data_IF_065925534736
#
_entry.id   IF_065925534736
#
_cell.length_a   1.000
_cell.length_b   1.000
_cell.length_c   1.000
_cell.angle_alpha   90.00
_cell.angle_beta   90.00
_cell.angle_gamma   90.00
#
_symmetry.space_group_name_H-M   'P 1'
#
loop_
_entity.id
_entity.type
_entity.pdbx_description
1 polymer ?
#
# COMPACT_ATOMS: atom_id res chain seq x y z
N UNK A 1 1.97 -19.25 -6.63
CA UNK A 1 2.16 -19.95 -5.45
C UNK A 1 0.98 -19.80 -4.72
N UNK A 2 0.30 -21.01 -4.42
CA UNK A 2 -0.67 -21.27 -3.38
C UNK A 2 -0.09 -21.29 -1.88
N UNK A 3 0.68 -19.94 -1.02
CA UNK A 3 0.82 -20.39 0.05
C UNK A 3 -0.26 -20.63 1.24
N UNK A 4 -1.44 -19.64 0.87
CA UNK A 4 -2.63 -20.84 1.48
C UNK A 4 -3.00 -21.60 1.17
N UNK A 5 -4.00 -22.34 1.83
CA UNK A 5 -5.05 -23.47 0.78
C UNK A 5 -5.81 -22.25 0.16
N UNK A 6 -6.78 -21.58 0.72
CA UNK A 6 -7.65 -20.39 0.20
C UNK A 6 -7.24 -19.69 -0.25
N UNK A 7 -7.57 -19.18 -1.73
CA UNK A 7 -7.21 -18.04 -2.78
C UNK A 7 -8.37 -17.09 -2.73
N UNK A 8 -7.88 -15.99 -2.25
CA UNK A 8 -9.36 -15.22 -2.52
C UNK A 8 -9.01 -14.06 -4.23
N UNK A 9 -10.03 -13.60 -4.99
CA UNK A 9 -10.32 -13.41 -5.69
C UNK A 9 -10.88 -11.55 -5.72
N UNK A 10 -11.30 -11.66 -4.29
CA UNK A 10 -13.14 -10.39 -4.02
C UNK A 10 -12.53 -10.73 -2.32
N UNK A 11 -12.96 -9.42 -2.17
CA UNK A 11 -13.07 -9.30 -0.40
C UNK A 11 -13.85 -10.59 0.05
N UNK A 12 -13.57 -11.07 1.35
CA UNK A 12 -13.97 -12.26 2.15
C UNK A 12 -14.16 -11.59 3.47
N UNK A 13 -14.92 -12.91 4.06
CA UNK A 13 -16.01 -12.29 5.25
C UNK A 13 -14.61 -11.68 6.45
N UNK A 14 -13.40 -12.22 6.45
CA UNK A 14 -12.59 -11.65 7.67
C UNK A 14 -11.76 -10.57 7.24
N UNK A 15 -12.04 -10.29 6.09
CA UNK A 15 -10.90 -8.51 5.58
C UNK A 15 -12.45 -8.21 5.41
N UNK A 16 -13.58 -8.29 5.27
CA UNK A 16 -14.54 -6.76 5.09
C UNK A 16 -14.60 -5.41 5.67
N UNK A 17 -14.55 -4.61 5.37
CA UNK A 17 -14.64 -3.60 5.34
C UNK A 17 -15.18 -2.52 6.40
N UNK A 18 -16.33 -3.42 6.21
CA UNK A 18 -17.79 -2.81 6.98
C UNK A 18 -17.87 -3.64 8.34
N UNK A 19 -16.60 -4.44 8.85
CA UNK A 19 -16.43 -5.21 9.96
C UNK A 19 -16.36 -4.12 11.27
N UNK A 20 -17.16 -4.08 11.97
CA UNK A 20 -17.31 -3.06 13.34
C UNK A 20 -15.45 -3.50 13.96
N UNK A 21 -14.87 -4.84 13.78
CA UNK A 21 -13.54 -4.70 14.34
C UNK A 21 -12.59 -4.11 13.38
N UNK A 22 -12.57 -3.94 12.55
CA UNK A 22 -12.12 -3.03 11.36
C UNK A 22 -12.37 -1.56 11.11
N UNK A 23 -12.95 -0.88 11.94
CA UNK A 23 -13.63 0.39 12.17
C UNK A 23 -12.86 1.07 11.98
N UNK A 24 -12.24 2.31 11.14
CA UNK A 24 -11.32 3.85 10.65
C UNK A 24 -12.09 4.63 11.68
N UNK A 25 -12.85 4.42 12.59
CA UNK A 25 -13.78 5.69 12.88
C UNK A 25 -12.42 6.73 13.65
N UNK A 26 -12.63 7.61 13.29
CA UNK A 26 -12.32 9.16 13.99
C UNK A 26 -10.58 9.17 13.10
N UNK A 27 -10.06 7.98 12.49
CA UNK A 27 -8.93 8.20 11.30
C UNK A 27 -9.07 9.03 10.85
N UNK A 28 -7.99 9.47 9.96
CA UNK A 28 -7.21 10.37 9.10
C UNK A 28 -6.36 9.32 8.30
N UNK A 29 -6.77 8.74 6.95
CA UNK A 29 -5.91 8.32 6.09
C UNK A 29 -5.14 9.01 4.89
N UNK A 30 -4.09 9.16 4.41
CA UNK A 30 -3.38 9.68 3.21
C UNK A 30 -3.19 8.19 2.16
N UNK A 31 -3.45 8.22 1.13
CA UNK A 31 -3.23 7.78 0.03
C UNK A 31 -2.62 8.43 -0.67
N UNK A 32 -1.34 7.82 -1.22
CA UNK A 32 -0.55 7.95 -2.36
C UNK A 32 -0.99 7.46 -3.75
N UNK A 33 -0.96 8.46 -4.99
CA UNK A 33 -1.78 7.57 -5.79
C UNK A 33 -3.13 7.25 -5.71
N UNK A 34 -4.19 8.10 -5.20
CA UNK A 34 -5.44 7.47 -4.53
C UNK A 34 -6.51 7.73 -5.22
N UNK A 35 -5.95 8.81 -6.58
CA UNK A 35 -7.10 9.13 -7.79
C UNK A 35 -7.70 8.07 -8.68
N UNK A 36 -6.81 6.98 -9.11
CA UNK A 36 -7.30 5.84 -9.80
C UNK A 36 -6.53 4.52 -9.23
N UNK A 37 -7.75 3.12 -9.92
CA UNK A 37 -7.12 2.12 -9.89
C UNK A 37 -6.97 0.97 -8.42
N UNK A 38 -6.15 0.71 -7.84
CA UNK A 38 -5.98 0.28 -6.28
C UNK A 38 -5.78 1.37 -5.66
N UNK A 39 -5.47 2.28 -5.54
CA UNK A 39 -5.39 3.51 -4.60
C UNK A 39 -6.90 4.62 -4.49
N UNK A 40 -7.82 4.31 -5.57
CA UNK A 40 -8.75 4.55 -5.47
C UNK A 40 -9.82 3.46 -4.78
N UNK A 41 -9.50 2.32 -5.08
CA UNK A 41 -10.26 1.09 -4.42
C UNK A 41 -10.07 1.23 -2.93
N UNK A 42 -8.96 1.58 -2.04
CA UNK A 42 -8.22 1.50 -1.10
C UNK A 42 -8.83 3.23 -0.40
N UNK A 43 -9.09 3.70 -1.02
CA UNK A 43 -9.28 5.07 -0.38
C UNK A 43 -11.18 4.61 -0.20
N UNK A 44 -12.07 4.01 -1.18
CA UNK A 44 -12.96 3.40 -1.03
C UNK A 44 -13.29 2.05 0.55
N UNK A 45 -12.52 1.44 0.54
CA UNK A 45 -12.17 0.35 1.51
C UNK A 45 -12.35 1.28 2.82
N UNK A 46 -11.62 2.53 3.08
CA UNK A 46 -11.59 3.13 4.11
C UNK A 46 -12.26 4.38 4.47
N UNK A 47 -13.70 4.19 3.14
CA UNK A 47 -13.90 5.48 3.10
C UNK A 47 -15.49 4.09 4.18
N UNK A 48 -15.51 2.90 3.36
CA UNK A 48 -16.37 2.11 3.99
C UNK A 48 -16.16 1.59 5.55
N UNK A 49 -14.98 1.75 6.04
CA UNK A 49 -14.88 1.31 7.28
C UNK A 49 -15.09 2.56 8.12
N UNK A 50 -15.55 3.30 7.59
CA UNK A 50 -15.99 4.81 8.41
C UNK A 50 -14.84 5.51 8.98
N UNK A 51 -13.94 5.76 8.12
CA UNK A 51 -12.71 7.20 8.18
C UNK A 51 -13.31 7.98 8.37
N UNK A 52 -13.03 8.96 9.32
CA UNK A 52 -12.92 10.64 9.80
C UNK A 52 -12.57 11.44 8.32
N UNK A 53 -11.63 11.14 8.01
CA UNK A 53 -11.29 11.82 6.46
C UNK A 53 -10.59 10.87 5.55
N UNK A 54 -10.04 11.09 4.57
CA UNK A 54 -9.48 10.65 3.61
C UNK A 54 -9.01 11.58 2.45
N UNK A 55 -7.33 11.84 2.38
CA UNK A 55 -6.65 12.55 1.83
C UNK A 55 -6.52 11.59 0.42
N UNK A 56 -6.05 12.17 -0.98
CA UNK A 56 -5.68 11.24 -2.00
C UNK A 56 -5.03 12.43 -2.84
N UNK A 57 -3.53 11.71 -3.25
CA UNK A 57 -2.75 12.56 -3.58
C UNK A 57 -2.53 11.78 -5.37
N UNK A 58 -2.83 12.79 -5.93
CA UNK A 58 -2.36 12.13 -7.48
C UNK A 58 -2.01 13.45 -8.27
N UNK A 59 -1.04 13.03 -9.14
CA UNK A 59 -0.12 14.35 -10.41
C UNK A 59 -1.17 14.83 -10.81
N UNK A 60 -2.01 14.11 -11.61
CA UNK A 60 -3.58 14.75 -12.68
C UNK A 60 -4.63 15.15 -11.78
N UNK A 61 -4.23 17.02 -11.25
CA UNK A 61 -5.55 17.48 -10.83
C UNK A 61 -6.94 17.06 -11.18
N UNK A 62 -7.11 16.80 -12.48
CA UNK A 62 -8.61 16.52 -13.03
C UNK A 62 -9.16 14.93 -12.63
N UNK A 63 -8.33 14.04 -12.62
CA UNK A 63 -8.70 12.80 -11.75
C UNK A 63 -8.73 12.77 -10.36
N UNK A 64 -8.07 13.87 -9.67
CA UNK A 64 -8.12 13.85 -8.43
C UNK A 64 -9.24 14.53 -8.05
N UNK A 65 -9.54 15.54 -8.71
CA UNK A 65 -11.05 15.94 -8.33
C UNK A 65 -12.10 15.10 -8.93
N UNK A 66 -12.46 14.43 -9.92
CA UNK A 66 -13.35 13.69 -10.20
C UNK A 66 -13.39 12.13 -9.29
N UNK A 67 -12.02 12.02 -8.46
CA UNK A 67 -12.14 11.03 -7.74
C UNK A 67 -12.56 11.23 -6.13
N UNK A 68 -12.61 12.40 -5.76
CA UNK A 68 -12.83 13.14 -4.88
C UNK A 68 -13.93 13.10 -4.78
N UNK A 69 -15.05 14.01 -5.75
CA UNK A 69 -16.34 13.84 -6.27
C UNK A 69 -17.26 12.59 -6.55
N UNK A 70 -16.58 11.20 -6.87
CA UNK A 70 -17.01 10.35 -6.79
C UNK A 70 -17.29 9.66 -5.36
N UNK A 71 -16.05 9.89 -4.76
CA UNK A 71 -16.09 9.45 -3.30
C UNK A 71 -17.22 10.33 -2.15
N UNK A 72 -17.22 11.49 -2.25
CA UNK A 72 -18.15 12.14 -1.90
C UNK A 72 -20.21 11.94 -2.05
N UNK A 73 -19.69 11.39 -3.46
CA UNK A 73 -21.22 11.03 -3.77
C UNK A 73 -21.47 9.67 -3.09
N UNK A 74 -20.49 8.79 -2.86
CA UNK A 74 -20.74 7.49 -2.58
C UNK A 74 -21.04 7.29 -0.86
N UNK A 75 -20.29 7.81 -0.25
CA UNK A 75 -19.26 7.29 0.94
C UNK A 75 -20.11 9.09 1.82
N UNK A 76 -21.43 9.19 2.05
CA UNK A 76 -21.90 9.84 3.45
C UNK A 76 -21.17 10.21 4.66
N UNK A 77 -20.81 11.09 5.17
CA UNK A 77 -20.12 11.26 6.74
C UNK A 77 -18.65 11.21 6.77
N UNK A 78 -18.05 10.63 5.31
CA UNK A 78 -16.60 10.65 5.41
C UNK A 78 -16.17 12.10 4.87
N UNK A 79 -14.92 12.46 5.37
CA UNK A 79 -14.51 14.07 4.53
C UNK A 79 -13.68 13.57 3.35
N UNK A 80 -13.44 14.20 2.29
CA UNK A 80 -12.26 13.73 1.27
C UNK A 80 -11.96 15.02 1.12
N UNK A 81 -10.00 15.12 0.53
CA UNK A 81 -9.69 15.88 0.02
C UNK A 81 -8.45 15.28 -0.97
N UNK A 82 -8.71 16.17 -1.83
CA UNK A 82 -7.65 15.71 -3.23
C UNK A 82 -6.73 16.67 -3.19
N UNK A 83 -5.54 16.50 -3.08
CA UNK A 83 -4.33 17.13 -3.59
C UNK A 83 -3.32 16.92 -4.57
N UNK A 84 -3.47 17.51 -5.64
CA UNK A 84 -2.10 17.63 -7.04
C UNK A 84 -0.56 17.55 -6.37
N UNK A 85 -0.15 16.25 -6.29
CA UNK A 85 1.28 15.92 -5.48
C UNK A 85 1.69 14.89 -6.62
N UNK A 86 3.13 15.73 -6.83
CA UNK A 86 4.17 13.92 -7.42
C UNK A 86 5.07 13.98 -5.93
N UNK A 87 4.81 12.27 -5.90
CA UNK A 87 5.29 11.83 -4.65
C UNK A 87 7.37 12.15 -4.88
N UNK A 88 7.26 12.28 -6.20
CA UNK A 88 9.21 12.96 -6.38
C UNK A 88 9.57 14.22 -5.54
N UNK A 89 8.72 14.85 -5.68
CA UNK A 89 8.75 16.53 -5.59
C UNK A 89 8.96 16.65 -3.65
N UNK A 90 9.96 16.72 -3.80
CA UNK A 90 10.57 16.52 -2.40
C UNK A 90 10.35 17.98 -1.41
N UNK A 91 10.21 19.08 -2.18
CA UNK A 91 9.70 20.21 -1.60
C UNK A 91 8.39 20.61 -1.69
N UNK A 92 7.84 19.74 -2.32
CA UNK A 92 5.94 19.99 -2.30
C UNK A 92 6.04 18.93 -1.11
N UNK A 93 6.43 17.46 -1.34
CA UNK A 93 6.52 17.07 -0.04
C UNK A 93 6.47 17.77 1.69
N UNK A 94 7.70 18.60 1.51
CA UNK A 94 8.00 19.27 2.96
C UNK A 94 7.03 20.40 3.23
N UNK A 95 6.38 21.20 1.90
CA UNK A 95 5.16 21.94 2.27
C UNK A 95 4.16 20.97 2.70
N UNK A 96 3.77 20.08 2.30
CA UNK A 96 2.25 19.07 2.47
C UNK A 96 2.12 18.79 4.02
N UNK A 97 3.73 18.25 3.93
CA UNK A 97 3.69 18.17 5.53
C UNK A 97 3.32 19.25 6.89
N UNK A 98 4.16 20.24 6.54
CA UNK A 98 4.16 21.14 7.17
C UNK A 98 2.80 22.01 6.89
N UNK A 99 1.60 22.04 5.81
CA UNK A 99 1.03 22.63 5.84
C UNK A 99 -0.23 21.43 6.76
N UNK A 100 -0.17 20.30 6.74
CA UNK A 100 -0.61 19.41 7.68
C UNK A 100 -0.45 19.86 9.48
N UNK A 101 0.83 19.97 9.74
CA UNK A 101 1.08 20.51 10.61
C UNK A 101 0.65 21.81 11.31
N UNK A 102 0.64 22.51 10.24
CA UNK A 102 -0.05 24.33 11.05
C UNK A 102 -1.46 23.86 10.63
N UNK A 103 -2.09 23.21 10.08
CA UNK A 103 -3.53 23.20 10.14
C UNK A 103 -4.22 21.92 11.50
N UNK A 104 -3.24 21.42 12.06
CA UNK A 104 -3.64 20.74 12.68
C UNK A 104 -4.08 18.88 12.04
N UNK A 105 -3.91 18.87 11.49
CA UNK A 105 -4.06 17.69 10.43
C UNK A 105 -2.92 16.42 10.93
N UNK A 106 -3.87 15.50 11.72
CA UNK A 106 -3.05 14.35 12.06
C UNK A 106 -3.35 13.20 11.30
N UNK A 107 -2.25 12.94 10.32
CA UNK A 107 -2.10 11.65 9.79
C UNK A 107 -2.19 9.93 10.60
N UNK A 108 -2.88 9.39 10.39
CA UNK A 108 -3.31 8.06 11.32
C UNK A 108 -2.52 7.00 10.59
N UNK A 109 -3.63 6.74 9.21
CA UNK A 109 -2.57 6.06 8.31
C UNK A 109 -1.91 6.75 7.60
N UNK A 110 -1.03 5.94 6.77
CA UNK A 110 -0.62 6.26 5.45
C UNK A 110 -0.50 4.95 4.68
N UNK A 111 -0.61 5.16 3.58
CA UNK A 111 -1.08 4.16 2.58
C UNK A 111 -0.25 4.83 0.88
N UNK A 112 1.39 3.99 1.24
CA UNK A 112 2.31 4.11 -0.38
C UNK A 112 2.04 3.24 -1.35
N UNK A 113 1.00 3.62 -2.10
CA UNK A 113 0.84 2.76 -3.37
C UNK A 113 0.84 3.64 -4.54
N UNK A 114 1.71 4.93 -4.79
CA UNK A 114 2.08 5.63 -5.46
C UNK A 114 3.18 4.78 -6.01
N UNK A 115 3.20 4.30 -7.67
CA UNK A 115 4.59 3.31 -8.09
C UNK A 115 4.60 3.82 -9.55
N UNK A 116 6.16 4.04 -10.19
CA UNK A 116 6.41 4.08 -11.31
C UNK A 116 6.38 2.38 -12.02
N UNK A 117 5.81 2.05 -13.02
CA UNK A 117 6.43 0.92 -13.76
C UNK A 117 7.29 0.93 -14.70
N UNK A 118 8.39 0.49 -14.86
CA UNK A 118 9.06 0.74 -16.07
C UNK A 118 8.81 0.90 -17.74
N UNK A 119 9.24 0.91 -18.30
CA UNK A 119 9.56 0.41 -19.79
C UNK A 119 10.04 -0.80 -19.50
N UNK A 120 9.24 -1.64 -20.71
CA UNK A 120 9.47 -3.08 -20.63
C UNK A 120 10.90 -3.41 -21.68
N UNK A 121 11.95 -4.52 -21.03
CA UNK A 121 12.64 -4.81 -21.88
C UNK A 121 13.96 -5.40 -20.99
N UNK A 122 15.25 -5.91 -21.75
CA UNK A 122 16.26 -5.77 -20.37
C UNK A 122 16.98 -4.52 -19.91
N UNK A 123 17.21 -4.75 -18.29
CA UNK A 123 17.39 -3.40 -17.83
C UNK A 123 18.40 -2.75 -18.24
N UNK A 124 19.87 -3.26 -19.12
CA UNK A 124 20.73 -2.59 -19.51
C UNK A 124 20.55 -1.74 -20.96
N UNK A 125 18.98 -2.52 -21.07
CA UNK A 125 18.67 -1.96 -22.64
C UNK A 125 17.65 -0.30 -22.17
N UNK A 126 17.03 -0.65 -21.09
CA UNK A 126 16.30 0.69 -20.54
C UNK A 126 17.32 1.83 -20.37
N UNK A 127 18.71 1.64 -20.35
CA UNK A 127 19.55 2.88 -19.66
C UNK A 127 19.10 2.97 -18.30
N UNK A 128 19.93 4.29 -17.81
CA UNK A 128 20.67 4.40 -16.68
C UNK A 128 19.15 4.94 -16.05
N UNK A 129 18.95 6.60 -16.96
CA UNK A 129 18.00 7.17 -16.40
C UNK A 129 16.48 6.16 -15.94
N UNK A 130 15.96 5.58 -17.00
CA UNK A 130 14.74 4.99 -16.80
C UNK A 130 14.88 3.94 -15.41
N UNK A 131 15.53 3.15 -15.42
CA UNK A 131 15.97 2.02 -14.29
C UNK A 131 16.00 3.40 -12.99
N UNK A 132 16.67 4.30 -12.98
CA UNK A 132 17.06 5.52 -11.42
C UNK A 132 15.48 6.26 -11.25
N UNK A 133 14.57 6.56 -12.40
CA UNK A 133 13.59 6.95 -12.62
C UNK A 133 12.38 6.23 -11.37
N UNK A 134 12.73 4.85 -12.00
CA UNK A 134 11.87 3.89 -11.38
C UNK A 134 12.65 3.47 -9.48
N UNK A 135 13.61 4.33 -9.13
CA UNK A 135 14.29 4.03 -8.00
C UNK A 135 14.09 4.97 -7.24
N UNK A 136 13.66 6.41 -8.07
CA UNK A 136 13.29 7.40 -7.29
C UNK A 136 11.93 7.43 -6.85
N UNK A 137 10.82 6.87 -7.92
CA UNK A 137 9.75 6.91 -7.15
C UNK A 137 9.12 5.62 -6.35
N UNK A 138 10.08 4.57 -6.22
CA UNK A 138 9.74 3.37 -6.06
C UNK A 138 10.27 3.23 -4.50
N UNK A 139 11.49 4.28 -4.29
CA UNK A 139 12.21 4.06 -2.97
C UNK A 139 12.42 4.92 -1.90
N UNK A 140 12.59 6.28 -3.36
CA UNK A 140 13.08 7.05 -2.61
C UNK A 140 11.99 8.45 -1.95
N UNK A 141 10.97 7.82 -2.61
CA UNK A 141 9.23 8.53 -2.27
C UNK A 141 8.81 8.17 -0.79
N UNK A 142 9.53 6.16 -1.07
CA UNK A 142 8.87 5.77 0.42
C UNK A 142 9.34 6.10 1.04
N UNK A 143 10.62 6.42 1.28
CA UNK A 143 11.59 6.54 2.73
C UNK A 143 11.07 8.32 3.02
N UNK A 144 11.14 9.29 1.77
CA UNK A 144 10.72 10.57 1.98
C UNK A 144 9.23 10.48 2.69
N UNK A 145 8.08 9.97 2.29
CA UNK A 145 6.03 10.26 3.07
C UNK A 145 6.70 9.62 4.51
N UNK A 146 7.49 8.16 4.52
CA UNK A 146 7.93 7.39 5.42
C UNK A 146 8.18 8.40 7.38
N UNK A 147 9.33 8.97 6.22
CA UNK A 147 10.28 9.81 7.50
C UNK A 147 9.49 10.51 7.95
N UNK A 148 8.37 11.82 7.33
CA UNK A 148 7.56 12.50 7.51
C UNK A 148 6.26 12.21 8.87
N UNK A 149 5.92 11.01 8.11
CA UNK A 149 4.98 10.13 8.52
C UNK A 149 5.18 9.80 10.25
N UNK A 150 6.67 9.36 9.86
CA UNK A 150 7.25 9.33 11.77
C UNK A 150 7.21 10.24 12.52
N UNK A 151 8.06 10.81 11.74
CA UNK A 151 8.21 12.63 12.51
C UNK A 151 7.56 13.04 12.79
N UNK A 152 5.90 13.65 12.16
CA UNK A 152 4.78 14.08 12.65
C UNK A 152 4.80 14.71 13.78
N UNK A 153 4.60 15.59 14.50
CA UNK A 153 4.71 16.77 15.46
C UNK A 153 3.48 16.28 16.50
N UNK A 154 2.18 16.44 15.63
CA UNK A 154 0.85 16.07 16.22
C UNK A 154 0.57 14.73 16.16
N UNK A 155 -0.55 14.61 16.94
CA UNK A 155 -0.82 13.10 17.22
C UNK A 155 0.20 12.44 18.31
N UNK A 156 0.93 12.75 18.64
CA UNK A 156 1.94 11.83 19.31
C UNK A 156 1.48 11.01 20.64
N UNK A 157 1.20 9.91 20.97
CA UNK A 157 1.08 8.75 21.77
C UNK A 157 -0.12 8.24 20.88
N UNK A 158 -0.25 8.90 19.75
CA UNK A 158 -1.43 8.06 18.54
C UNK A 158 -0.63 6.74 17.74
N UNK A 159 -1.06 5.35 17.98
CA UNK A 159 -0.55 4.54 17.13
C UNK A 159 -0.79 5.03 15.75
N UNK A 160 0.43 4.54 14.63
CA UNK A 160 0.20 4.99 13.22
C UNK A 160 0.10 3.08 12.45
N UNK A 161 -0.51 3.64 11.49
CA UNK A 161 -0.48 2.33 10.58
C UNK A 161 0.23 3.02 8.81
N UNK A 162 1.20 2.14 8.76
CA UNK A 162 1.96 2.52 7.48
C UNK A 162 1.93 1.55 6.62
N UNK A 163 0.86 1.48 5.84
CA UNK A 163 0.61 0.14 4.44
C UNK A 163 1.35 0.43 2.78
N UNK A 164 2.21 -0.24 2.79
CA UNK A 164 3.03 -0.21 1.17
C UNK A 164 2.33 -1.21 0.43
N UNK A 165 2.04 -0.80 -0.47
CA UNK A 165 1.98 -2.03 -1.97
C UNK A 165 3.35 -2.21 -2.71
N UNK A 166 3.58 -3.38 -2.53
CA UNK A 166 4.40 -3.85 -3.56
C UNK A 166 4.14 -4.92 -3.94
N UNK A 167 4.71 -5.98 -4.93
CA UNK A 167 4.61 -6.96 -6.22
C UNK A 167 4.75 -8.23 -5.71
N UNK A 168 4.30 -9.14 -6.23
CA UNK A 168 4.90 -10.32 -6.72
C UNK A 168 6.45 -10.41 -6.85
N UNK A 169 6.29 -9.75 -7.87
CA UNK A 169 7.94 -9.86 -8.60
C UNK A 169 8.87 -9.18 -7.53
N UNK A 170 9.02 -9.22 -6.28
CA UNK A 170 10.49 -8.96 -5.49
C UNK A 170 11.12 -10.24 -5.31
N UNK A 171 10.32 -11.44 -5.07
CA UNK A 171 10.70 -12.40 -4.99
C UNK A 171 10.10 -13.57 -6.11
N UNK A 172 9.67 -13.73 -6.99
CA UNK A 172 9.82 -14.59 -7.91
C UNK A 172 10.36 -13.59 -9.48
N UNK A 173 11.75 -14.32 -9.42
CA UNK A 173 12.91 -13.92 -10.75
C UNK A 173 11.64 -13.68 -12.09
N UNK A 174 10.82 -14.88 -12.51
CA UNK A 174 9.79 -15.24 -13.28
C UNK A 174 8.89 -14.33 -13.34
N UNK A 175 8.65 -13.32 -12.22
CA UNK A 175 7.54 -12.42 -12.38
C UNK A 175 8.39 -10.91 -12.80
N UNK A 176 9.49 -10.75 -12.81
CA UNK A 176 10.08 -9.65 -12.95
C UNK A 176 9.69 -9.24 -14.72
N UNK A 177 9.60 -10.50 -15.07
CA UNK A 177 9.43 -10.56 -16.58
C UNK A 177 9.89 -9.59 -17.33
N UNK A 178 8.95 -8.41 -17.84
CA UNK A 178 9.57 -7.60 -18.95
C UNK A 178 9.83 -6.25 -18.12
N UNK A 179 9.98 -6.11 -16.45
CA UNK A 179 10.21 -4.74 -15.80
C UNK A 179 10.52 -4.72 -14.97
N UNK A 180 12.41 -5.10 -15.69
CA UNK A 180 12.88 -6.08 -14.32
C UNK A 180 13.50 -4.58 -13.63
N UNK A 181 13.50 -3.00 -13.99
CA UNK A 181 14.13 -2.10 -13.27
C UNK A 181 12.78 -1.88 -12.21
N UNK A 182 11.26 -2.41 -12.66
CA UNK A 182 10.32 -2.10 -11.52
C UNK A 182 10.61 -3.28 -10.71
N UNK A 183 10.73 -4.07 -10.95
CA UNK A 183 11.20 -5.51 -10.08
C UNK A 183 12.16 -4.69 -8.74
N UNK A 184 13.42 -4.73 -9.55
CA UNK A 184 14.45 -4.10 -8.62
C UNK A 184 14.04 -3.23 -7.66
N UNK A 185 13.37 -2.07 -8.09
CA UNK A 185 12.77 -0.78 -7.68
C UNK A 185 12.34 -1.43 -6.03
N UNK A 186 11.03 -2.13 -6.47
CA UNK A 186 10.26 -2.12 -5.50
C UNK A 186 10.61 -3.88 -4.30
N UNK A 187 11.19 -4.24 -5.12
CA UNK A 187 12.57 -5.25 -4.20
C UNK A 187 13.14 -4.28 -3.09
N UNK A 188 13.86 -3.06 -3.46
CA UNK A 188 14.24 -2.37 -2.45
C UNK A 188 13.53 -1.44 -1.86
N UNK A 189 12.61 -0.94 -2.35
CA UNK A 189 11.64 -0.38 -1.50
C UNK A 189 11.23 -1.11 -0.79
N UNK A 190 10.84 -2.57 -0.77
CA UNK A 190 10.09 -3.44 0.39
C UNK A 190 11.26 -3.41 1.22
N UNK A 191 12.28 -3.94 0.75
CA UNK A 191 13.34 -4.14 1.88
C UNK A 191 13.66 -2.49 2.86
N UNK A 192 13.41 -1.43 2.03
CA UNK A 192 13.36 -0.53 2.65
C UNK A 192 12.49 -0.34 4.30
N UNK A 193 11.07 -0.62 3.74
CA UNK A 193 10.40 -0.68 5.06
C UNK A 193 10.24 -1.86 5.78
N UNK A 194 10.73 -2.75 5.30
CA UNK A 194 11.00 -4.16 6.31
C UNK A 194 12.06 -3.30 7.28
N UNK A 195 13.01 -2.61 6.89
CA UNK A 195 14.23 -2.34 7.76
C UNK A 195 13.21 -1.05 8.80
N UNK A 196 12.83 -0.02 8.32
CA UNK A 196 12.02 0.88 9.11
C UNK A 196 11.17 -0.18 9.65
N UNK A 197 10.53 -1.10 9.51
CA UNK A 197 9.40 -2.20 10.57
C UNK A 197 10.63 -2.39 11.88
N UNK A 198 11.74 -2.83 11.37
CA UNK A 198 13.00 -3.90 12.25
C UNK A 198 13.18 -2.72 13.86
N UNK A 199 12.93 -1.58 13.26
CA UNK A 199 13.77 -0.49 13.90
C UNK A 199 12.29 -0.21 14.59
N UNK A 200 11.15 -0.32 14.24
CA UNK A 200 9.68 0.95 14.92
C UNK A 200 8.86 -0.02 15.50
N UNK A 201 8.28 -0.16 16.67
CA UNK A 201 7.49 -1.03 17.36
C UNK A 201 6.40 -0.54 16.81
N UNK A 202 5.33 -1.90 16.95
CA UNK A 202 4.10 -1.97 15.81
C UNK A 202 3.23 -0.80 16.92
N UNK A 203 3.22 -1.09 18.35
CA UNK A 203 2.27 0.36 19.05
C UNK A 203 2.69 1.39 18.65
N UNK A 204 3.81 1.86 18.59
CA UNK A 204 4.14 3.35 17.96
C UNK A 204 3.58 3.26 16.34
N UNK A 205 4.00 2.43 15.53
CA UNK A 205 3.75 2.52 13.52
C UNK A 205 3.48 1.09 13.70
N UNK A 206 2.62 0.27 13.31
CA UNK A 206 2.31 -0.95 12.74
C UNK A 206 2.78 -0.67 11.21
N UNK A 207 3.32 -1.63 11.02
CA UNK A 207 3.91 -1.45 9.10
C UNK A 207 3.80 -3.07 8.58
N UNK A 208 2.87 -3.04 7.37
CA UNK A 208 2.90 -4.14 6.25
C UNK A 208 2.82 -3.78 4.95
N UNK A 209 3.71 -4.67 4.57
CA UNK A 209 4.00 -4.82 3.07
C UNK A 209 3.18 -5.57 2.65
N UNK A 210 2.11 -5.60 1.03
CA UNK A 210 1.37 -6.38 0.80
C UNK A 210 1.49 -6.23 -1.37
N UNK A 211 1.35 -7.15 -1.78
CA UNK A 211 0.78 -7.67 -3.09
C UNK A 211 -0.49 -7.35 -2.96
N UNK A 212 -1.25 -6.12 -4.43
CA UNK A 212 -2.95 -6.10 -4.02
C UNK A 212 -3.31 -7.32 -4.63
N UNK A 213 -2.60 -8.39 -5.64
CA UNK A 213 -3.21 -8.96 -6.44
C UNK A 213 -3.17 -8.57 -8.10
N UNK A 214 -3.66 -8.77 -9.35
CA UNK A 214 -3.45 -8.04 -10.45
C UNK A 214 -4.76 -7.84 -10.80
N UNK A 215 -5.05 -6.16 -10.41
CA UNK A 215 -5.98 -6.17 -10.89
C UNK A 215 -6.30 -5.13 -12.57
N UNK A 216 -7.32 -5.19 -12.59
CA UNK A 216 -7.42 -4.96 -13.85
C UNK A 216 -7.36 -2.71 -13.81
N UNK A 217 -6.74 -2.14 -13.89
CA UNK A 217 -5.84 -0.71 -13.88
C UNK A 217 -6.00 -0.07 -15.09
N UNK A 218 -5.59 1.32 -15.66
CA UNK A 218 -5.61 2.14 -16.52
C UNK A 218 -4.11 1.52 -17.22
N UNK A 219 -3.08 0.52 -17.01
CA UNK A 219 -2.00 -0.17 -17.07
C UNK A 219 -2.67 -1.47 -17.80
N UNK A 220 -3.90 -1.99 -17.63
CA UNK A 220 -4.13 -3.44 -18.93
C UNK A 220 -5.68 -2.75 -19.57
N UNK A 221 -5.88 -1.78 -19.23
CA UNK A 221 -7.20 -0.65 -19.92
C UNK A 221 -7.59 -1.70 -21.67
N UNK A 222 -6.58 -1.67 -22.37
CA UNK A 222 -6.43 -2.02 -23.75
C UNK A 222 -6.50 -3.59 -23.89
N UNK A 223 -6.19 -4.57 -22.44
CA UNK A 223 -6.00 -5.75 -22.71
C UNK A 223 -7.14 -6.80 -22.97
N UNK A 224 -7.52 -7.89 -23.56
CA UNK A 224 -9.01 -8.25 -23.58
C UNK A 224 -9.07 -8.99 -22.20
N UNK A 225 -10.36 -9.36 -22.34
CA UNK A 225 -11.13 -9.41 -21.20
C UNK A 225 -10.67 -10.94 -20.41
N UNK A 226 -10.23 -11.46 -21.47
CA UNK A 226 -9.16 -13.06 -20.84
C UNK A 226 -8.11 -13.11 -20.94
N UNK A 227 -7.57 -11.58 -21.20
CA UNK A 227 -5.68 -11.77 -20.74
C UNK A 227 -5.05 -12.37 -20.09
N UNK A 228 -5.87 -11.97 -18.82
CA UNK A 228 -5.61 -12.41 -17.37
C UNK A 228 -6.63 -12.75 -16.22
N UNK A 229 -6.69 -13.74 -15.36
CA UNK A 229 -8.25 -14.03 -14.06
C UNK A 229 -7.59 -12.73 -13.23
N UNK A 230 -7.88 -11.27 -13.52
CA UNK A 230 -8.14 -10.22 -12.41
C UNK A 230 -8.55 -10.00 -11.35
N UNK A 231 -8.05 -10.27 -10.86
CA UNK A 231 -8.49 -10.04 -9.25
C UNK A 231 -9.58 -8.20 -9.20
N UNK A 232 -10.78 -8.62 -7.86
CA UNK A 232 -11.52 -7.85 -7.75
C UNK A 232 -10.45 -6.49 -7.30
N UNK A 233 -11.06 -5.33 -7.58
CA UNK A 233 -10.48 -4.05 -7.24
C UNK A 233 -10.94 -3.92 -5.53
N UNK A 234 -11.89 -4.39 -5.34
CA UNK A 234 -12.07 -4.02 -3.90
C UNK A 234 -11.53 -4.83 -2.69
N UNK A 235 -10.82 -6.48 -3.36
CA UNK A 235 -9.77 -7.44 -2.42
C UNK A 235 -8.80 -6.59 -2.22
N UNK A 236 -7.69 -5.27 -2.26
CA UNK A 236 -6.72 -4.63 -1.76
C UNK A 236 -7.33 -3.91 -1.57
N UNK A 237 -8.42 -3.20 -1.73
CA UNK A 237 -9.13 -2.00 -0.76
C UNK A 237 -9.08 -2.65 0.93
N UNK A 238 -9.76 -3.54 0.79
CA UNK A 238 -10.63 -4.19 1.83
C UNK A 238 -9.46 -4.63 3.04
N UNK A 239 -8.21 -5.23 2.00
CA UNK A 239 -7.03 -5.87 2.65
C UNK A 239 -6.51 -4.74 2.88
N UNK A 240 -5.82 -3.28 2.18
CA UNK A 240 -5.88 -2.30 3.21
C UNK A 240 -6.33 -1.61 4.58
N UNK A 241 -7.53 -1.77 4.60
CA UNK A 241 -8.22 -1.67 5.79
C UNK A 241 -7.84 -2.45 6.80
N UNK A 242 -7.66 -3.52 6.55
CA UNK A 242 -7.39 -4.90 7.74
C UNK A 242 -5.83 -4.41 8.05
N UNK A 243 -5.28 -4.21 6.86
CA UNK A 243 -4.11 -4.24 7.55
C UNK A 243 -3.49 -3.12 8.28
N UNK A 244 -4.26 -2.36 8.44
CA UNK A 244 -4.41 -1.48 8.96
C UNK A 244 -5.26 -1.08 10.04
N UNK A 245 -5.31 -2.45 11.03
CA UNK A 245 -5.94 -2.73 12.06
C UNK A 245 -5.14 -3.70 13.10
N UNK A 246 -5.31 -4.21 14.63
CA UNK A 246 -5.06 -4.56 15.30
C UNK A 246 -5.33 -5.45 15.12
N UNK A 247 -5.73 -6.46 14.07
CA UNK A 247 -5.94 -8.15 13.64
C UNK A 247 -4.48 -8.29 12.85
N UNK A 248 -4.31 -7.57 12.49
CA UNK A 248 -2.73 -7.43 11.41
C UNK A 248 -1.48 -7.50 11.91
N UNK A 249 -1.69 -7.16 13.48
CA UNK A 249 -0.26 -6.84 13.98
C UNK A 249 0.86 -7.65 13.74
N UNK A 250 0.64 -9.30 14.33
CA UNK A 250 1.35 -10.28 13.59
C UNK A 250 1.90 -10.22 12.12
N UNK A 251 1.68 -9.48 11.47
CA UNK A 251 2.30 -9.30 10.57
C UNK A 251 3.40 -8.00 10.12
N UNK A 252 3.58 -7.63 11.61
CA UNK A 252 4.61 -6.22 11.96
C UNK A 252 5.90 -6.41 10.82
N UNK A 253 6.24 -5.79 9.38
CA UNK A 253 7.55 -6.15 8.69
C UNK A 253 7.34 -7.32 7.88
N UNK A 254 6.16 -7.89 7.47
CA UNK A 254 6.23 -9.03 6.79
C UNK A 254 5.45 -8.28 5.37
N UNK A 255 6.29 -8.95 4.08
CA UNK A 255 5.58 -9.11 3.07
C UNK A 255 4.20 -10.11 3.12
N UNK A 256 2.90 -10.11 3.00
CA UNK A 256 1.91 -10.64 2.20
C UNK A 256 0.95 -10.37 1.12
N UNK A 257 0.07 -11.17 0.72
CA UNK A 257 -0.83 -10.83 -0.10
C UNK A 257 -2.15 -10.96 0.14
N UNK A 258 -2.63 -10.13 -0.39
CA UNK A 258 -4.47 -9.45 -1.00
C UNK A 258 -5.21 -10.54 -0.68
N UNK A 259 -4.25 -11.55 -1.70
CA UNK A 259 -5.33 -12.67 -1.88
C UNK A 259 -4.80 -13.73 -0.98
N UNK A 260 -4.41 -14.59 0.01
CA UNK A 260 -4.56 -15.26 1.01
C UNK A 260 -5.15 -15.38 2.17
N UNK A 261 -5.76 -15.75 2.40
CA UNK A 261 -6.82 -16.29 3.66
C UNK A 261 -5.96 -15.84 4.75
N UNK A 262 -6.22 -14.67 5.24
CA UNK A 262 -5.69 -14.13 6.78
C UNK A 262 -6.14 -14.95 8.19
N UNK A 263 -7.57 -15.63 8.18
CA UNK A 263 -7.16 -16.84 9.01
C UNK A 263 -6.20 -17.92 9.60
N UNK A 264 -5.83 -18.28 8.30
CA UNK A 264 -5.01 -19.16 7.64
C UNK A 264 -3.19 -18.72 7.67
N UNK A 265 -3.03 -17.35 7.63
CA UNK A 265 -2.05 -16.79 8.05
C UNK A 265 -2.35 -16.23 9.54
N UNK A 266 -3.16 -16.65 10.52
CA UNK A 266 -2.94 -16.51 12.33
C UNK A 266 -2.87 -17.72 12.82
N UNK A 267 -3.29 -18.78 11.65
CA UNK A 267 -3.24 -20.26 12.83
C UNK A 267 -2.62 -21.55 12.08
N UNK A 268 -2.40 -22.71 12.47
CA UNK A 268 -1.86 -23.70 12.00
C UNK A 268 -0.58 -23.85 11.54
N UNK A 269 -0.11 -24.24 11.09
CA UNK A 269 1.38 -24.47 10.40
C UNK A 269 1.83 -23.08 10.45
N UNK A 270 1.28 -22.36 9.55
CA UNK A 270 1.71 -20.66 8.75
C UNK A 270 1.73 -20.09 10.11
N UNK A 271 0.76 -19.94 11.04
CA UNK A 271 0.78 -19.30 11.99
C UNK A 271 1.77 -19.36 13.22
N UNK A 272 2.24 -20.41 13.25
CA UNK A 272 3.41 -20.86 14.02
C UNK A 272 4.30 -20.86 13.62
N UNK A 273 5.20 -20.59 12.16
CA UNK A 273 6.26 -19.98 11.36
C UNK A 273 6.25 -18.70 11.74
N UNK A 274 4.66 -17.52 11.43
CA UNK A 274 5.22 -16.34 11.77
C UNK A 274 5.60 -16.33 13.11
N UNK A 275 4.79 -16.64 13.74
CA UNK A 275 5.49 -16.41 15.66
C UNK A 275 6.62 -17.13 15.60
N UNK A 276 7.64 -18.16 15.03
CA UNK A 276 8.48 -18.68 15.80
C UNK A 276 9.61 -17.96 15.11
N UNK A 277 9.58 -17.40 13.58
CA UNK A 277 10.54 -17.02 13.18
C UNK A 277 10.17 -15.46 12.61
N UNK A 278 11.28 -14.56 12.98
CA UNK A 278 10.68 -12.95 12.65
C UNK A 278 11.22 -13.14 10.83
N UNK A 279 12.21 -13.91 10.56
CA UNK A 279 12.54 -13.19 9.26
C UNK A 279 11.69 -13.38 8.41
N UNK A 280 10.86 -14.32 8.55
CA UNK A 280 9.42 -15.55 7.82
C UNK A 280 8.67 -14.57 7.12
N UNK A 281 8.72 -14.43 5.71
CA UNK A 281 8.00 -13.65 5.08
C UNK A 281 8.35 -12.30 4.91
N UNK A 282 9.69 -11.94 5.15
CA UNK A 282 10.39 -10.92 4.90
C UNK A 282 11.44 -11.63 3.67
N UNK A 283 12.08 -10.12 2.72
CA UNK A 283 13.03 -10.39 2.18
C UNK A 283 14.06 -11.27 2.56
N UNK A 284 15.15 -12.33 1.85
CA UNK A 284 16.08 -12.58 2.01
C UNK A 284 16.61 -13.55 1.06
N UNK A 285 17.86 -14.14 0.85
CA UNK A 285 18.47 -14.73 0.10
C UNK A 285 17.63 -16.47 0.21
N UNK A 286 17.17 -16.95 -0.87
CA UNK A 286 17.05 -18.35 -0.57
C UNK A 286 18.01 -19.55 -0.59
N UNK A 287 17.62 -20.08 0.80
CA UNK A 287 18.87 -21.29 0.86
C UNK A 287 19.66 -21.06 1.93
N UNK A 288 19.64 -19.70 2.43
CA UNK A 288 20.52 -19.37 3.97
C UNK A 288 18.78 -19.34 5.07
#
# INVERSE_FOLDING_TARGET
>A
MNFTKTIHKKPYPAIFASRPELSQNGRTVLVTGGSAGIGFAIAQGFAQAGAKRIIILGRRQNLVDEAVSKLEREYKGVQFSGIQSDVNDLEHSERLWKDFEEDGTVIDVLVLNAAKISSDGPILALGRDDVWESFTMNVRSLLDFSERFYKQKNGEGRQKFLVNLSTEAIHDFRKAGPWPAYSASKNAGTLLIQLIAKDTSPENMQIINFHPGVVRTSLFQDAPEDFYPFDDAALPGNFAVWAASEEARFLHGRFVWAKWDVEELKTGEIGDKIRKNDDYLKLGVVGL
#
